data_IF_529623283729
#
_entry.id   IF_529623283729
#
_cell.length_a   1.000
_cell.length_b   1.000
_cell.length_c   1.000
_cell.angle_alpha   90.00
_cell.angle_beta   90.00
_cell.angle_gamma   90.00
#
_symmetry.space_group_name_H-M   'P 1'
#
loop_
_entity.id
_entity.type
_entity.pdbx_description
1 polymer ?
#
# COMPACT_ATOMS: atom_id res chain seq x y z
N UNK A 1 -10.87 9.10 0.79
CA UNK A 1 -10.24 9.32 2.47
C UNK A 1 -9.24 9.20 2.25
N UNK A 2 -8.28 9.92 3.18
CA UNK A 2 -6.71 9.13 3.19
C UNK A 2 -6.90 9.26 4.86
N UNK A 3 -5.66 8.73 5.11
CA UNK A 3 -4.85 8.01 7.01
C UNK A 3 -3.41 7.94 6.67
N UNK A 4 -2.98 8.72 7.56
CA UNK A 4 -1.50 8.53 7.94
C UNK A 4 -1.44 7.05 8.60
N UNK A 5 -0.75 5.86 8.28
CA UNK A 5 -0.29 5.01 9.18
C UNK A 5 0.52 5.53 10.45
N UNK A 6 -0.28 6.28 11.28
CA UNK A 6 1.05 6.89 11.88
C UNK A 6 1.86 5.92 12.69
N UNK A 7 3.65 6.13 12.88
CA UNK A 7 4.96 5.56 13.47
C UNK A 7 5.23 4.41 12.59
N UNK A 8 4.06 3.87 11.37
CA UNK A 8 4.60 2.91 10.58
C UNK A 8 6.13 3.25 10.00
N UNK A 9 6.34 4.09 9.41
CA UNK A 9 7.70 4.21 9.14
C UNK A 9 8.73 4.17 10.33
N UNK A 10 8.55 4.84 11.37
CA UNK A 10 9.55 4.83 12.09
C UNK A 10 9.78 3.31 12.44
N UNK A 11 8.23 1.98 12.79
CA UNK A 11 8.53 1.12 13.07
C UNK A 11 9.42 0.53 11.94
N UNK A 12 9.59 0.49 10.65
CA UNK A 12 10.29 0.27 9.73
C UNK A 12 12.07 0.89 10.09
N UNK A 13 11.99 1.69 10.18
CA UNK A 13 13.24 2.36 10.42
C UNK A 13 13.89 1.54 11.63
N UNK A 14 12.90 0.91 12.52
CA UNK A 14 13.58 0.23 13.56
C UNK A 14 13.85 -1.32 13.36
N UNK A 15 13.92 -1.21 12.52
CA UNK A 15 13.68 -2.42 11.93
C UNK A 15 12.62 -3.84 12.12
N UNK A 16 11.09 -3.11 12.56
CA UNK A 16 10.35 -3.43 12.84
C UNK A 16 9.39 -3.52 12.00
N UNK A 17 9.30 -4.68 10.66
CA UNK A 17 8.67 -5.08 9.32
C UNK A 17 7.14 -5.43 10.23
N UNK A 18 6.97 -5.87 10.75
CA UNK A 18 5.80 -6.45 11.40
C UNK A 18 4.94 -5.63 11.71
N UNK A 19 5.25 -4.66 12.58
CA UNK A 19 4.80 -3.50 13.55
C UNK A 19 4.56 -2.10 12.26
N UNK A 20 5.45 -1.91 11.21
CA UNK A 20 4.91 -1.50 9.71
C UNK A 20 3.35 -1.72 9.60
N UNK A 21 3.82 -3.27 9.37
CA UNK A 21 2.56 -3.54 8.66
C UNK A 21 1.11 -3.67 9.05
N UNK A 22 1.45 -4.44 10.47
CA UNK A 22 0.22 -3.33 11.40
C UNK A 22 -0.28 -2.29 11.60
N UNK A 23 0.48 -1.51 11.28
CA UNK A 23 0.21 -0.07 11.59
C UNK A 23 -0.63 0.74 10.47
N UNK A 24 -0.02 -0.11 8.97
CA UNK A 24 -0.60 0.52 7.72
C UNK A 24 -1.89 -0.14 7.68
N UNK A 25 -1.95 -1.78 8.39
CA UNK A 25 -3.37 -2.49 8.02
C UNK A 25 -4.27 -1.85 8.63
N UNK A 26 -4.25 -1.10 9.88
CA UNK A 26 -5.32 -0.37 11.01
C UNK A 26 -5.44 0.83 10.53
N UNK A 27 -4.83 1.94 9.69
CA UNK A 27 -5.51 2.90 9.04
C UNK A 27 -6.20 2.79 8.07
N UNK A 28 -5.76 1.56 7.01
CA UNK A 28 -6.49 0.76 6.15
C UNK A 28 -8.05 0.50 6.75
N UNK A 29 -8.09 0.25 7.84
CA UNK A 29 -9.14 -0.35 8.60
C UNK A 29 -10.27 0.57 8.53
N UNK A 30 -9.50 1.71 9.02
CA UNK A 30 -10.24 3.02 9.72
C UNK A 30 -10.51 3.49 8.19
N UNK A 31 -10.16 3.39 6.99
CA UNK A 31 -10.66 4.01 5.28
C UNK A 31 -11.99 2.95 5.61
N UNK A 32 -11.17 2.06 5.37
CA UNK A 32 -12.49 0.85 4.98
C UNK A 32 -13.85 1.01 5.80
N UNK A 33 -13.64 1.53 7.26
CA UNK A 33 -15.46 1.83 7.75
C UNK A 33 -15.51 3.00 7.65
N UNK A 34 -14.82 4.00 6.28
CA UNK A 34 -15.25 5.03 6.18
C UNK A 34 -16.21 4.98 4.52
N UNK A 35 -16.24 4.01 4.20
CA UNK A 35 -17.02 3.24 3.01
C UNK A 35 -15.76 3.20 1.49
N UNK A 36 -14.46 3.32 1.94
CA UNK A 36 -13.84 3.20 1.33
C UNK A 36 -13.90 1.49 0.61
N UNK A 37 -13.88 1.47 -1.22
CA UNK A 37 -13.80 -0.10 -1.68
C UNK A 37 -12.61 -0.58 -1.94
N UNK A 38 -11.71 0.49 -1.81
CA UNK A 38 -10.23 0.32 -2.20
C UNK A 38 -9.30 0.79 -2.17
N UNK A 39 -7.94 0.27 -1.14
CA UNK A 39 -7.01 0.82 -0.92
C UNK A 39 -5.93 1.31 -1.88
N UNK A 40 -5.09 2.64 -1.75
CA UNK A 40 -4.08 2.57 -2.44
C UNK A 40 -3.05 2.98 -0.88
N UNK A 41 -1.80 2.19 -1.60
CA UNK A 41 -0.52 2.35 -0.40
C UNK A 41 0.39 3.37 -1.51
N UNK A 42 0.08 4.46 -0.83
CA UNK A 42 0.92 5.71 -1.39
C UNK A 42 2.74 5.99 -1.46
N UNK A 43 3.07 5.34 -0.55
CA UNK A 43 4.52 5.21 -0.62
C UNK A 43 5.48 4.34 -0.34
N UNK A 44 6.60 4.04 -0.84
CA UNK A 44 7.21 2.96 -1.30
C UNK A 44 7.47 1.94 0.07
N UNK A 45 7.02 2.01 0.95
CA UNK A 45 7.85 1.57 1.88
C UNK A 45 6.19 1.23 2.24
N UNK A 46 4.89 1.22 2.44
CA UNK A 46 4.16 0.39 2.34
C UNK A 46 3.60 -0.72 1.51
N UNK A 47 3.88 -0.72 0.36
CA UNK A 47 4.42 -1.49 -0.75
C UNK A 47 4.13 -3.29 -0.34
N UNK A 48 5.02 -3.28 0.89
CA UNK A 48 5.67 -4.50 1.17
C UNK A 48 3.96 -4.96 2.22
N UNK A 49 3.25 -3.85 2.52
CA UNK A 49 2.58 -4.39 3.71
C UNK A 49 1.01 -4.47 2.74
N UNK A 50 1.18 -4.58 1.61
CA UNK A 50 0.00 -5.00 0.84
C UNK A 50 -0.82 -6.00 0.97
N UNK A 51 -0.25 -6.90 1.29
CA UNK A 51 -1.07 -8.72 1.63
C UNK A 51 -1.47 -8.60 2.62
N UNK A 52 -0.87 -8.05 3.92
CA UNK A 52 -1.50 -7.81 5.32
C UNK A 52 -2.52 -6.51 5.45
N UNK A 53 -2.55 -5.78 4.33
CA UNK A 53 -3.58 -4.90 4.31
C UNK A 53 -4.77 -5.33 3.85
N UNK A 54 -4.62 -6.18 2.58
CA UNK A 54 -5.59 -6.74 2.00
C UNK A 54 -6.18 -8.04 2.77
N UNK A 55 -5.94 -8.59 3.63
CA UNK A 55 -6.33 -9.84 4.32
C UNK A 55 -7.12 -8.99 5.66
N UNK A 56 -6.48 -7.75 6.19
CA UNK A 56 -7.00 -6.90 7.27
C UNK A 56 -8.46 -6.28 6.62
N UNK A 57 -8.18 -5.80 5.43
CA UNK A 57 -10.15 -5.20 4.79
C UNK A 57 -10.66 -6.04 4.05
N UNK A 58 -10.42 -7.13 3.58
CA UNK A 58 -10.92 -7.65 2.04
C UNK A 58 -10.67 -6.80 0.94
N UNK A 59 -10.43 -6.17 0.93
CA UNK A 59 -10.47 -4.70 -0.33
C UNK A 59 -9.46 -4.95 -0.69
N UNK A 60 -9.56 -4.64 -2.70
CA UNK A 60 -8.02 -4.61 -3.44
C UNK A 60 -7.56 -3.10 -2.93
N UNK A 61 -5.95 -3.98 -3.03
CA UNK A 61 -4.89 -3.22 -2.51
C UNK A 61 -3.92 -2.48 -3.51
N UNK A 62 -4.07 -1.73 -4.20
CA UNK A 62 -2.86 -0.89 -5.43
C UNK A 62 -1.69 -0.55 -4.33
N UNK A 63 -0.37 -0.36 -4.97
CA UNK A 63 0.47 -0.29 -4.43
C UNK A 63 1.38 0.83 -5.92
N UNK A 64 2.02 2.26 -5.29
CA UNK A 64 3.03 2.75 -5.94
C UNK A 64 3.78 1.99 -6.87
N UNK A 65 4.69 1.10 -6.53
CA UNK A 65 5.46 -0.01 -6.91
C UNK A 65 4.72 -1.04 -8.23
N UNK A 66 3.50 -1.37 -8.21
CA UNK A 66 2.96 -1.95 -9.32
C UNK A 66 2.39 -1.23 -10.23
N UNK A 67 1.70 0.21 -10.18
CA UNK A 67 1.84 0.93 -11.06
C UNK A 67 2.46 1.79 -11.60
N UNK A 68 3.61 1.45 -10.54
CA UNK A 68 4.96 2.23 -12.19
C UNK A 68 5.41 0.70 -12.49
N UNK A 69 5.39 -0.05 -12.42
CA UNK A 69 5.89 -1.46 -13.13
C UNK A 69 4.97 -1.14 -13.88
N UNK A 70 3.63 -1.58 -13.82
CA UNK A 70 2.78 -1.57 -15.28
C UNK A 70 2.73 -0.07 -16.43
N UNK A 71 3.07 0.95 -15.95
CA UNK A 71 3.45 1.88 -16.69
C UNK A 71 4.92 2.39 -17.35
N UNK A 72 5.68 1.83 -17.22
CA UNK A 72 7.13 1.29 -17.19
C UNK A 72 6.76 -0.01 -18.19
N UNK A 73 6.67 -0.74 -18.14
CA UNK A 73 6.05 -2.26 -19.47
C UNK A 73 5.52 -1.52 -20.55
N UNK A 74 4.06 -1.22 -20.08
CA UNK A 74 3.86 -0.11 -21.71
C UNK A 74 4.58 0.69 -22.20
N UNK A 75 4.96 1.40 -21.40
CA UNK A 75 6.09 2.43 -22.49
C UNK A 75 6.93 1.37 -23.18
N UNK A 76 8.09 0.48 -22.67
CA UNK A 76 8.92 -0.53 -23.39
C UNK A 76 8.81 -0.91 -24.28
N UNK A 77 7.30 -1.67 -24.23
CA UNK A 77 6.61 -2.69 -25.15
C UNK A 77 6.02 -1.93 -26.48
N UNK A 78 5.33 -0.45 -25.85
CA UNK A 78 5.40 0.59 -26.98
C UNK A 78 6.27 1.34 -28.10
N UNK A 79 7.36 1.04 -27.48
CA UNK A 79 8.79 1.59 -28.39
C UNK A 79 9.10 0.22 -29.32
N UNK A 80 8.65 -0.99 -29.31
CA UNK A 80 8.79 -2.26 -30.04
C UNK A 80 8.24 -2.27 -31.07
N UNK A 81 7.37 -1.62 -30.96
CA UNK A 81 5.91 -1.81 -32.42
C UNK A 81 6.25 -0.28 -33.29
#
# INVERSE_FOLDING_TARGET
HAALAEGALAALDAGDTAGHDHLAAEAARGLAARGCRVIALAQFSLARARDVVAAATGLPVLTTVDSAVRRLRERVLALST
#
